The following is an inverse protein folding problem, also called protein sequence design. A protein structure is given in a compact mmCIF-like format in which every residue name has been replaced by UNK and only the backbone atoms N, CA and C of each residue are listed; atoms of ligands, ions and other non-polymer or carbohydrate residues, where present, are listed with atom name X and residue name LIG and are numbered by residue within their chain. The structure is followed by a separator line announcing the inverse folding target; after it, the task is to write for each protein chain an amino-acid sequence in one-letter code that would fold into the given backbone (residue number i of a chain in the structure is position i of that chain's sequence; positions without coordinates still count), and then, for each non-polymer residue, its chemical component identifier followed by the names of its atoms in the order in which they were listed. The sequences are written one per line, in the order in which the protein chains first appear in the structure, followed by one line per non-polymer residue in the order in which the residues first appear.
data_IF_445029339958
#
_entry.id   IF_445029339958
#
_cell.length_a   1.000
_cell.length_b   1.000
_cell.length_c   1.000
_cell.angle_alpha   90.00
_cell.angle_beta   90.00
_cell.angle_gamma   90.00
#
_symmetry.space_group_name_H-M   'P 1'
#
loop_
_entity.id
_entity.type
_entity.pdbx_description
1 polymer ?
#
# COMPACT_ATOMS: atom_id res chain seq x y z
N UNK A 1 -14.22 -20.90 7.46
CA UNK A 1 -13.36 -21.19 7.53
C UNK A 1 -12.89 -21.07 9.03
N UNK A 2 -12.46 -22.17 9.95
CA UNK A 2 -12.15 -22.07 11.41
C UNK A 2 -11.12 -21.95 11.00
N UNK A 3 -10.35 -20.78 12.43
CA UNK A 3 -8.73 -20.49 12.19
C UNK A 3 -8.31 -19.78 11.74
N UNK A 4 -9.39 -18.34 10.86
CA UNK A 4 -8.89 -17.47 10.29
C UNK A 4 -8.31 -16.51 10.87
N UNK A 5 -6.60 -16.57 10.23
CA UNK A 5 -5.03 -15.76 10.80
C UNK A 5 -5.36 -14.44 10.27
N UNK A 6 -5.21 -14.21 8.88
CA UNK A 6 -5.41 -13.15 8.27
C UNK A 6 -6.03 -13.05 6.98
N UNK A 7 -6.23 -12.01 6.52
CA UNK A 7 -6.75 -12.23 4.65
C UNK A 7 -5.80 -10.96 4.15
N UNK A 8 -5.87 -11.60 2.95
CA UNK A 8 -4.97 -10.49 2.16
C UNK A 8 -5.59 -10.44 0.73
N UNK A 9 -6.09 -9.31 0.05
CA UNK A 9 -6.49 -8.70 -0.98
C UNK A 9 -5.88 -7.77 -1.65
N UNK A 10 -5.95 -8.62 -2.75
CA UNK A 10 -5.17 -8.29 -4.30
C UNK A 10 -6.11 -8.14 -5.25
N UNK A 11 -5.99 -6.87 -5.40
CA UNK A 11 -6.18 -5.49 -5.16
C UNK A 11 -7.78 -4.36 -4.40
N UNK A 12 -7.60 -3.57 -3.74
CA UNK A 12 -9.11 -3.30 -3.87
C UNK A 12 -10.10 -2.52 -4.95
N UNK A 13 -9.53 -2.27 -6.08
CA UNK A 13 -9.81 -1.56 -7.20
C UNK A 13 -10.25 -2.98 -8.30
N UNK A 14 -10.31 -3.98 -7.91
CA UNK A 14 -10.68 -4.87 -8.73
C UNK A 14 -12.04 -5.71 -7.78
N UNK A 15 -12.62 -5.28 -6.31
CA UNK A 15 -13.72 -5.32 -6.12
C UNK A 15 -14.60 -4.70 -6.31
N UNK A 16 -14.60 -3.63 -7.15
CA UNK A 16 -15.67 -2.78 -7.47
C UNK A 16 -16.13 -3.12 -8.77
N UNK A 17 -15.48 -4.36 -9.87
CA UNK A 17 -16.13 -4.57 -10.87
C UNK A 17 -16.87 -5.48 -10.50
N UNK A 18 -17.08 -6.21 -9.70
CA UNK A 18 -18.04 -7.19 -9.50
C UNK A 18 -19.66 -7.18 -9.68
N UNK A 19 -19.55 -5.87 -9.08
CA UNK A 19 -21.21 -5.56 -8.45
C UNK A 19 -22.19 -5.18 -9.55
N UNK A 20 -21.47 -4.18 -10.76
CA UNK A 20 -21.98 -3.54 -12.07
C UNK A 20 -21.82 -3.61 -13.53
N UNK A 21 -22.90 -3.65 -14.01
CA UNK A 21 -22.87 -3.95 -15.71
C UNK A 21 -22.48 -2.24 -16.11
N UNK A 22 -22.40 -1.38 -15.37
CA UNK A 22 -22.76 0.47 -15.57
C UNK A 22 -21.56 0.93 -15.88
N UNK A 23 -21.31 2.00 -17.06
CA UNK A 23 -20.67 2.86 -16.27
C UNK A 23 -20.31 3.73 -15.70
N UNK A 24 -19.63 3.61 -14.69
CA UNK A 24 -20.02 4.72 -13.31
C UNK A 24 -19.03 5.91 -13.48
N UNK A 25 -19.43 6.97 -12.89
CA UNK A 25 -18.94 8.37 -12.82
C UNK A 25 -17.56 8.34 -11.84
N UNK A 26 -16.99 9.20 -12.04
CA UNK A 26 -15.86 9.33 -11.27
C UNK A 26 -16.16 9.20 -9.63
N UNK A 27 -17.70 9.62 -9.15
CA UNK A 27 -18.19 9.74 -7.85
C UNK A 27 -18.62 8.42 -7.46
N UNK A 28 -19.07 7.76 -8.74
CA UNK A 28 -19.25 6.35 -8.25
C UNK A 28 -18.31 5.33 -7.41
N UNK A 29 -17.46 6.14 -8.42
CA UNK A 29 -16.10 5.12 -7.56
C UNK A 29 -15.15 5.70 -7.02
N UNK A 30 -15.63 6.46 -6.12
CA UNK A 30 -15.08 7.17 -5.09
C UNK A 30 -16.12 6.82 -3.99
N UNK A 31 -17.18 6.78 -3.92
CA UNK A 31 -18.00 6.17 -3.17
C UNK A 31 -17.97 4.37 -3.01
N UNK A 32 -18.00 3.33 -4.00
CA UNK A 32 -17.29 2.24 -4.25
C UNK A 32 -16.06 2.01 -3.21
N UNK A 33 -15.30 2.64 -3.34
CA UNK A 33 -14.25 2.54 -2.76
C UNK A 33 -14.20 2.82 -1.47
N UNK A 34 -15.53 3.85 -1.50
CA UNK A 34 -15.46 4.00 0.41
C UNK A 34 -16.28 3.04 1.07
N UNK A 35 -17.07 2.40 0.23
CA UNK A 35 -18.02 1.54 1.16
C UNK A 35 -17.03 0.37 1.45
N UNK A 36 -16.31 0.14 0.46
CA UNK A 36 -15.61 -1.12 0.48
C UNK A 36 -14.22 -1.08 1.53
N UNK A 37 -13.69 0.12 2.01
CA UNK A 37 -12.85 0.81 2.87
C UNK A 37 -13.92 0.49 4.19
N UNK A 38 -14.72 1.06 3.85
CA UNK A 38 -15.40 0.54 5.48
C UNK A 38 -15.57 -0.82 5.94
N UNK A 39 -16.26 -1.37 4.80
CA UNK A 39 -16.49 -3.25 5.27
C UNK A 39 -15.37 -3.89 5.46
N UNK A 40 -14.58 -3.56 4.89
CA UNK A 40 -13.09 -4.32 4.93
C UNK A 40 -12.71 -4.02 6.78
N UNK A 41 -12.69 -2.72 7.31
CA UNK A 41 -12.68 -2.48 8.87
C UNK A 41 -14.06 -3.00 10.14
N UNK A 42 -14.79 -2.84 9.25
CA UNK A 42 -15.71 -3.96 9.78
C UNK A 42 -15.51 -5.20 9.62
N UNK A 43 -15.31 -6.02 9.00
CA UNK A 43 -15.01 -7.49 8.76
C UNK A 43 -13.84 -8.08 9.35
N UNK A 44 -12.63 -6.77 9.46
CA UNK A 44 -11.24 -7.16 10.14
C UNK A 44 -12.01 -6.99 11.61
N UNK A 45 -13.07 -6.15 12.34
CA UNK A 45 -13.12 -6.39 13.80
C UNK A 45 -14.48 -7.23 14.12
N UNK A 46 -15.37 -8.32 13.42
CA UNK A 46 -15.89 -9.24 13.32
C UNK A 46 -15.26 -10.26 13.70
N UNK A 47 -14.15 -10.47 12.47
CA UNK A 47 -13.66 -12.05 12.62
C UNK A 47 -12.43 -11.81 13.40
N UNK A 48 -11.97 -10.58 14.09
CA UNK A 48 -10.71 -10.40 14.93
C UNK A 48 -9.60 -10.79 14.28
N UNK A 49 -9.10 -10.46 13.01
CA UNK A 49 -8.38 -11.11 12.15
C UNK A 49 -7.48 -10.19 11.89
N UNK A 50 -6.37 -9.68 11.04
CA UNK A 50 -5.50 -8.74 10.43
C UNK A 50 -6.32 -8.22 8.81
N UNK A 51 -6.59 -7.51 8.48
CA UNK A 51 -6.67 -7.78 6.84
C UNK A 51 -5.74 -6.53 6.42
N UNK A 52 -5.05 -7.31 5.17
CA UNK A 52 -3.79 -6.44 4.54
C UNK A 52 -4.53 -6.46 3.38
N UNK A 53 -5.18 -5.24 2.73
CA UNK A 53 -5.70 -4.92 1.37
C UNK A 53 -4.72 -3.99 0.34
N UNK A 54 -3.98 -4.52 -0.91
CA UNK A 54 -3.12 -3.76 -1.82
C UNK A 54 -4.25 -2.89 -2.00
N UNK A 55 -3.93 -1.32 -2.47
CA UNK A 55 -4.80 -0.66 -3.32
C UNK A 55 -3.23 0.07 -4.54
N UNK A 56 -3.86 0.56 -5.81
CA UNK A 56 -3.20 1.05 -6.96
C UNK A 56 -3.53 2.23 -6.07
N UNK A 57 -2.06 3.18 -6.29
CA UNK A 57 -1.93 4.83 -6.16
C UNK A 57 -2.37 5.35 -7.43
N UNK A 58 -2.75 7.15 -7.44
CA UNK A 58 -2.87 7.74 -8.54
C UNK A 58 -1.58 7.90 -9.15
N UNK A 59 -1.44 8.12 -10.53
CA UNK A 59 -0.49 8.60 -11.29
C UNK A 59 0.00 9.83 -11.29
N UNK A 60 -0.31 10.78 -9.84
CA UNK A 60 -0.08 11.99 -9.78
C UNK A 60 1.56 11.81 -9.35
N UNK A 61 1.94 10.79 -8.69
CA UNK A 61 3.31 10.72 -8.13
C UNK A 61 4.36 10.42 -9.16
N UNK A 62 4.29 10.42 -10.63
CA UNK A 62 4.73 10.48 -11.47
C UNK A 62 5.22 11.67 -12.03
N UNK A 63 4.45 12.72 -12.16
CA UNK A 63 4.81 14.11 -12.44
C UNK A 63 5.61 14.92 -11.26
N UNK A 64 6.10 14.00 -10.15
CA UNK A 64 6.68 15.04 -9.04
C UNK A 64 7.89 14.34 -9.16
N UNK A 65 8.96 15.51 -8.97
CA UNK A 65 10.42 15.05 -8.83
C UNK A 65 10.69 14.61 -7.77
N UNK A 66 10.32 14.28 -6.64
CA UNK A 66 9.73 13.25 -6.25
C UNK A 66 8.94 12.31 -5.91
N UNK A 67 9.42 11.34 -6.59
CA UNK A 67 7.79 10.23 -6.61
C UNK A 67 7.91 9.47 -5.90
N UNK A 68 8.42 9.61 -4.42
CA UNK A 68 7.49 8.60 -3.74
C UNK A 68 5.96 9.03 -3.40
N UNK A 69 5.43 7.48 -2.46
CA UNK A 69 4.01 7.53 -2.54
C UNK A 69 3.89 8.45 -1.79
N UNK A 70 2.48 9.39 -1.28
CA UNK A 70 2.01 10.06 -0.19
C UNK A 70 0.56 9.60 -0.19
N UNK A 71 -0.13 9.91 1.25
CA UNK A 71 -1.55 9.44 1.74
C UNK A 71 -2.38 10.22 0.46
N UNK A 72 -1.99 11.32 0.10
CA UNK A 72 -2.79 12.15 -1.14
C UNK A 72 -2.43 11.28 -2.29
N UNK A 73 -1.69 10.44 -2.64
CA UNK A 73 -1.47 9.87 -3.83
C UNK A 73 -3.14 8.43 -3.50
N UNK A 74 -3.53 8.79 -2.41
CA UNK A 74 -5.38 7.48 -2.21
C UNK A 74 -6.02 8.32 -3.00
N UNK A 75 -5.98 9.40 -3.73
CA UNK A 75 -7.10 10.33 -4.25
C UNK A 75 -8.02 10.09 -4.13
N UNK A 76 -8.45 9.00 -4.43
CA UNK A 76 -10.36 8.39 -4.79
C UNK A 76 -10.78 7.99 -3.46
N UNK A 77 -9.77 7.61 -1.97
CA UNK A 77 -9.98 7.01 -1.32
C UNK A 77 -9.90 7.49 -0.13
N UNK A 78 -10.14 8.99 0.05
CA UNK A 78 -9.99 9.56 1.13
C UNK A 78 -10.29 8.91 2.48
N UNK A 79 -11.32 8.07 2.49
CA UNK A 79 -11.92 6.97 3.38
C UNK A 79 -10.61 5.62 3.81
N UNK A 80 -9.99 5.48 2.88
CA UNK A 80 -9.00 4.21 3.14
C UNK A 80 -8.26 4.97 3.84
N UNK A 81 -7.63 5.90 4.02
CA UNK A 81 -6.46 7.09 4.78
C UNK A 81 -7.59 7.33 6.26
N UNK A 82 -8.91 7.26 6.23
CA UNK A 82 -9.09 7.47 7.50
C UNK A 82 -9.70 5.89 8.02
N UNK A 83 -9.90 4.97 7.68
CA UNK A 83 -10.35 3.58 7.83
C UNK A 83 -9.05 2.82 8.43
N UNK A 84 -7.92 2.62 7.70
CA UNK A 84 -6.92 2.31 7.56
C UNK A 84 -6.16 2.40 9.13
N UNK A 85 -5.85 1.36 9.79
CA UNK A 85 -4.59 1.57 10.95
C UNK A 85 -3.69 1.94 10.14
N UNK A 86 -3.27 1.34 9.30
CA UNK A 86 -1.73 1.50 8.61
C UNK A 86 -1.63 1.42 7.60
N UNK A 87 -0.80 2.39 6.73
CA UNK A 87 -0.88 3.05 5.58
C UNK A 87 0.91 2.73 4.90
N UNK A 88 1.22 1.35 4.26
CA UNK A 88 2.44 1.31 3.84
C UNK A 88 2.44 1.98 2.20
N UNK A 89 2.96 2.91 1.74
CA UNK A 89 3.36 2.92 0.38
C UNK A 89 4.87 2.36 0.09
N UNK A 90 4.80 1.79 -1.17
CA UNK A 90 6.07 1.04 -1.59
C UNK A 90 6.80 2.17 -2.49
N UNK A 91 7.72 1.64 -2.80
CA UNK A 91 9.24 2.96 -3.60
C UNK A 91 9.94 1.88 -3.89
N UNK A 92 10.88 2.10 -5.47
CA UNK A 92 11.80 1.93 -5.86
C UNK A 92 12.58 2.56 -6.63
N UNK A 93 13.29 3.28 -6.77
CA UNK A 93 13.66 3.97 -7.58
C UNK A 93 14.34 3.97 -9.05
N UNK A 94 14.96 2.88 -8.84
CA UNK A 94 15.22 2.07 -10.59
C UNK A 94 14.03 1.35 -11.00
N UNK A 95 13.23 1.41 -10.42
CA UNK A 95 11.90 1.36 -11.50
C UNK A 95 11.33 2.71 -12.41
N UNK A 96 11.57 4.07 -11.82
CA UNK A 96 11.00 5.28 -12.39
C UNK A 96 13.10 6.00 -13.04
N UNK A 97 14.04 5.55 -12.25
CA UNK A 97 14.98 5.83 -12.72
C UNK A 97 15.94 4.98 -13.51
N UNK A 98 16.13 4.51 -14.46
CA UNK A 98 16.89 2.98 -15.53
C UNK A 98 18.18 3.73 -14.91
N UNK A 99 18.84 4.47 -14.61
CA UNK A 99 20.42 5.33 -14.33
C UNK A 99 20.17 5.57 -12.59
N UNK A 100 19.36 4.93 -11.89
CA UNK A 100 19.44 4.73 -10.55
C UNK A 100 20.89 4.18 -9.96
N UNK A 101 21.65 4.67 -9.26
CA UNK A 101 23.12 4.30 -8.51
C UNK A 101 22.54 3.15 -7.53
N UNK A 102 21.33 2.81 -7.20
CA UNK A 102 20.60 1.70 -6.43
C UNK A 102 19.41 0.84 -6.90
N UNK A 103 19.70 0.55 -8.15
CA UNK A 103 18.76 0.08 -8.43
C UNK A 103 17.67 -1.20 -7.88
N UNK A 104 18.52 -1.95 -6.95
CA UNK A 104 17.63 -3.03 -6.29
C UNK A 104 17.21 -2.51 -4.91
N UNK A 105 17.30 -1.22 -4.68
CA UNK A 105 16.68 -0.72 -3.71
C UNK A 105 15.62 -0.10 -3.54
N UNK A 106 14.82 -1.12 -2.17
CA UNK A 106 13.24 -0.28 -2.32
C UNK A 106 13.31 0.20 -0.91
N UNK A 107 12.03 1.27 -0.82
CA UNK A 107 11.83 2.00 0.60
C UNK A 107 10.17 1.17 0.91
N UNK A 108 9.64 0.46 1.98
CA UNK A 108 8.63 0.47 2.77
C UNK A 108 8.50 1.78 3.56
N UNK A 109 7.63 2.92 2.84
CA UNK A 109 7.19 3.88 3.28
C UNK A 109 5.92 3.78 4.65
N UNK A 110 6.18 3.98 5.88
CA UNK A 110 5.07 4.22 6.84
C UNK A 110 4.08 5.41 6.53
N UNK A 111 3.56 5.71 5.69
CA UNK A 111 2.64 6.80 5.68
C UNK A 111 1.99 7.29 6.88
N UNK A 112 1.22 6.00 7.18
CA UNK A 112 0.33 6.21 8.48
C UNK A 112 0.41 4.92 9.60
N UNK A 113 0.06 5.63 11.02
CA UNK A 113 0.35 4.37 11.76
C UNK A 113 -0.38 5.28 13.06
N UNK A 114 -1.86 4.21 13.29
CA UNK A 114 -2.55 4.61 14.30
C UNK A 114 -1.89 4.87 15.60
N UNK A 115 -0.98 3.68 16.11
CA UNK A 115 -0.65 3.45 17.16
C UNK A 115 0.79 3.11 17.24
N UNK A 116 1.58 3.97 16.25
CA UNK A 116 2.81 3.72 16.41
C UNK A 116 3.81 5.34 15.60
N UNK A 117 5.06 4.65 15.22
CA UNK A 117 5.12 5.85 14.06
C UNK A 117 5.63 6.03 12.73
N UNK A 118 5.53 7.06 11.93
CA UNK A 118 5.44 6.93 11.08
C UNK A 118 7.33 6.64 10.72
N UNK A 119 7.80 6.23 8.97
CA UNK A 119 9.03 6.27 8.68
C UNK A 119 9.04 5.52 7.79
N UNK A 120 10.74 4.76 7.35
CA UNK A 120 11.04 4.28 6.36
C UNK A 120 11.68 3.17 6.35
N UNK A 121 11.44 2.02 5.93
CA UNK A 121 12.02 0.88 6.55
C UNK A 121 12.70 0.57 4.49
N UNK A 122 14.03 0.48 4.57
CA UNK A 122 15.22 0.13 3.44
C UNK A 122 15.05 -1.64 3.34
N UNK A 123 14.34 -1.74 2.08
CA UNK A 123 14.20 -3.21 1.58
C UNK A 123 15.46 -3.87 0.33
N UNK A 124 15.85 -4.91 0.27
CA UNK A 124 16.31 -5.37 -1.22
C UNK A 124 15.31 -5.64 -1.87
N UNK A 125 15.32 -5.54 -3.39
CA UNK A 125 14.80 -5.87 -4.23
C UNK A 125 15.28 -6.86 -4.91
N UNK A 126 14.65 -7.94 -5.28
CA UNK A 126 15.59 -8.97 -6.03
C UNK A 126 14.72 -9.11 -6.92
N UNK A 127 14.77 -8.76 -8.56
CA UNK A 127 13.78 -8.48 -9.30
C UNK A 127 13.94 -10.08 -10.24
N UNK A 128 15.26 -10.79 -9.87
CA UNK A 128 15.25 -12.62 -10.18
C UNK A 128 13.61 -12.97 -9.80
N UNK A 129 13.37 -13.02 -8.88
CA UNK A 129 12.39 -13.58 -7.78
C UNK A 129 11.39 -13.25 -7.55
N UNK A 130 11.35 -12.05 -7.90
CA UNK A 130 9.99 -11.10 -8.37
C UNK A 130 9.83 -10.61 -6.42
N UNK A 131 11.12 -10.69 -5.26
CA UNK A 131 10.78 -10.71 -3.88
C UNK A 131 11.26 -9.27 -3.26
N UNK A 132 10.71 -9.30 -1.82
CA UNK A 132 11.80 -8.25 -1.20
C UNK A 132 12.72 -9.26 -0.16
N UNK A 133 13.88 -8.42 0.55
CA UNK A 133 14.76 -9.51 1.58
C UNK A 133 14.90 -8.02 2.38
N UNK A 134 15.31 -8.69 3.60
CA UNK A 134 16.27 -7.46 4.17
C UNK A 134 17.44 -7.47 3.80
N UNK A 135 17.52 -5.45 4.25
CA UNK A 135 18.55 -5.16 4.13
C UNK A 135 19.78 -5.47 5.60
N UNK A 136 20.65 -6.25 5.34
CA UNK A 136 21.65 -6.58 6.45
C UNK A 136 22.42 -5.43 6.72
N UNK A 137 21.64 -5.08 7.87
CA UNK A 137 22.41 -3.03 8.37
C UNK A 137 23.84 -4.61 8.71
N UNK A 138 25.30 -3.90 8.91
CA UNK A 138 26.21 -4.40 9.78
C UNK A 138 26.14 -3.61 10.99
N UNK A 139 25.80 -4.13 11.99
CA UNK A 139 26.65 -3.16 13.41
C UNK A 139 27.78 -3.38 12.96
N UNK A 140 28.22 -1.51 13.13
CA UNK A 140 29.58 -1.81 13.16
C UNK A 140 29.71 -1.48 14.60
N UNK A 141 29.74 -2.99 15.02
CA UNK A 141 30.73 -3.24 16.18
C UNK A 141 31.85 -1.90 16.54
N UNK A 142 31.11 -1.00 17.39
CA UNK A 142 31.64 0.05 17.35
C UNK A 142 32.83 -0.39 19.14
N UNK A 143 34.44 -0.15 18.53
CA UNK A 143 34.96 -0.37 19.64
C UNK A 143 35.20 0.76 20.51
#
# INVERSE_FOLDING_TARGET
VPNLDLVVIDYLQLMQSAGSGHSWSNESRTQAVSDISRMLKIMAKELNVPVICLSQLSRANESRQDKRPMLSDLRESGAIEQDADVVIGLYRDGYYNKESENPNLAEAIILKNRKGQTGTVELLWLPEYTTFSSLEKRRDDDE
#
